data_IF_200048418417
#
_entry.id   IF_200048418417
#
_cell.length_a   1.000
_cell.length_b   1.000
_cell.length_c   1.000
_cell.angle_alpha   90.00
_cell.angle_beta   90.00
_cell.angle_gamma   90.00
#
_symmetry.space_group_name_H-M   'P 1'
#
loop_
_entity.id
_entity.type
_entity.pdbx_description
1 polymer ?
#
# COMPACT_ATOMS: atom_id res chain seq x y z
N UNK A 1 10.48 -32.09 7.90
CA UNK A 1 11.13 -31.77 9.36
C UNK A 1 11.66 -30.60 9.23
N UNK A 2 11.19 -29.04 8.70
CA UNK A 2 11.85 -28.18 9.20
C UNK A 2 11.97 -27.38 10.38
N UNK A 3 13.20 -27.47 11.19
CA UNK A 3 12.63 -26.90 12.56
C UNK A 3 12.50 -25.51 12.33
N UNK A 4 11.87 -25.18 14.00
CA UNK A 4 11.27 -24.05 13.77
C UNK A 4 12.72 -23.15 13.99
N UNK A 5 12.47 -22.02 13.43
CA UNK A 5 13.47 -20.38 13.35
C UNK A 5 13.37 -20.21 15.40
N UNK A 6 14.35 -20.28 16.07
CA UNK A 6 14.42 -19.81 17.12
C UNK A 6 14.08 -18.22 16.93
N UNK A 7 12.56 -17.85 17.55
CA UNK A 7 12.27 -16.33 17.96
C UNK A 7 13.24 -15.97 19.02
N UNK A 8 14.10 -15.18 18.60
CA UNK A 8 15.06 -14.42 19.43
C UNK A 8 14.35 -13.53 20.39
N UNK A 9 15.00 -13.22 21.67
CA UNK A 9 14.15 -12.68 22.76
C UNK A 9 14.31 -11.00 22.22
N UNK A 10 13.05 -10.36 21.85
CA UNK A 10 13.01 -8.79 21.28
C UNK A 10 13.78 -7.79 23.17
N UNK A 11 14.28 -7.08 22.88
CA UNK A 11 14.30 -6.17 23.81
C UNK A 11 13.70 -5.70 24.19
N UNK A 12 13.18 -5.39 25.97
CA UNK A 12 12.16 -4.92 26.23
C UNK A 12 12.03 -3.16 26.20
N UNK A 13 13.09 -2.92 25.63
CA UNK A 13 12.92 -1.63 25.76
C UNK A 13 12.46 -1.23 24.06
N UNK A 14 12.39 -2.45 22.99
CA UNK A 14 12.06 -2.48 21.50
C UNK A 14 10.57 -2.70 21.72
N UNK A 15 10.14 -3.27 22.74
CA UNK A 15 8.92 -3.54 23.29
C UNK A 15 7.86 -2.84 23.44
N UNK A 16 8.45 -1.41 24.54
CA UNK A 16 7.89 -1.22 25.05
C UNK A 16 7.46 0.89 23.96
N UNK A 17 8.52 0.42 23.35
CA UNK A 17 8.54 1.43 22.05
C UNK A 17 7.81 1.05 20.90
N UNK A 18 7.63 0.15 20.94
CA UNK A 18 6.54 -0.56 19.74
C UNK A 18 5.35 -0.27 20.26
N UNK A 19 4.71 -0.45 21.60
CA UNK A 19 3.62 -0.28 22.30
C UNK A 19 3.19 1.28 22.14
N UNK A 20 4.35 1.91 22.75
CA UNK A 20 4.01 3.45 22.37
C UNK A 20 3.64 3.79 20.85
N UNK A 21 4.38 3.64 20.01
CA UNK A 21 3.80 3.85 18.55
C UNK A 21 2.46 3.09 18.19
N UNK A 22 2.28 1.83 18.76
CA UNK A 22 1.05 1.12 18.67
C UNK A 22 -0.41 2.21 18.90
N UNK A 23 -0.02 2.63 20.37
CA UNK A 23 -1.29 2.62 21.15
C UNK A 23 -1.19 4.03 21.27
N UNK A 24 -0.34 4.89 21.71
CA UNK A 24 -0.17 6.49 21.67
C UNK A 24 -0.15 7.04 20.14
N UNK A 25 0.90 6.94 19.05
CA UNK A 25 0.90 6.74 18.02
C UNK A 25 -0.05 6.65 16.98
N UNK A 26 -1.04 5.25 17.17
CA UNK A 26 -1.81 5.09 16.24
C UNK A 26 -0.96 4.70 15.02
N UNK A 27 0.10 4.04 15.08
CA UNK A 27 0.84 3.79 13.71
C UNK A 27 0.24 2.46 13.50
N UNK A 28 0.54 1.98 11.88
CA UNK A 28 -0.03 0.91 11.19
C UNK A 28 0.37 0.11 11.72
N UNK A 29 -0.34 -1.28 12.04
CA UNK A 29 0.39 -3.13 12.35
C UNK A 29 1.73 -2.73 11.26
N UNK A 30 1.37 -2.63 10.14
CA UNK A 30 2.81 -2.66 9.12
C UNK A 30 3.89 -1.43 9.81
N UNK A 31 3.57 -0.45 9.73
CA UNK A 31 4.50 0.34 10.47
C UNK A 31 5.47 0.04 11.44
N UNK A 32 4.71 -0.54 12.67
CA UNK A 32 5.36 -1.42 13.89
C UNK A 32 6.27 -2.49 13.47
N UNK A 33 5.44 -3.26 12.45
CA UNK A 33 6.07 -4.64 11.92
C UNK A 33 7.51 -4.34 11.56
N UNK A 34 7.70 -2.76 10.37
CA UNK A 34 8.59 -2.81 10.03
C UNK A 34 9.89 -1.86 11.08
N UNK A 35 9.41 -1.19 12.05
CA UNK A 35 10.07 -0.87 13.10
C UNK A 35 10.87 -1.80 13.80
N UNK A 36 10.18 -2.58 14.39
CA UNK A 36 10.29 -4.04 15.07
C UNK A 36 11.33 -4.46 14.21
N UNK A 37 11.27 -4.94 13.19
CA UNK A 37 12.32 -5.68 12.19
C UNK A 37 13.58 -4.45 11.89
N UNK A 38 13.25 -3.69 12.19
CA UNK A 38 14.76 -2.28 11.75
C UNK A 38 15.85 -2.18 13.28
N UNK A 39 15.04 -2.38 14.30
CA UNK A 39 15.37 -2.16 15.51
C UNK A 39 15.75 -3.82 16.00
N UNK A 40 15.46 -4.94 15.71
CA UNK A 40 16.07 -6.41 15.51
C UNK A 40 16.92 -6.38 15.09
N UNK A 41 17.27 -5.94 13.76
CA UNK A 41 18.11 -6.07 12.47
C UNK A 41 19.31 -5.15 13.32
N UNK A 42 19.05 -3.45 13.74
CA UNK A 42 20.25 -3.12 14.96
C UNK A 42 20.73 -3.95 15.91
N UNK A 43 20.05 -4.79 16.89
CA UNK A 43 20.42 -4.98 18.10
C UNK A 43 21.49 -6.28 17.56
N UNK A 44 21.02 -6.96 16.48
CA UNK A 44 21.57 -8.14 15.85
C UNK A 44 23.34 -7.83 15.45
N UNK A 45 23.30 -6.56 14.72
CA UNK A 45 24.70 -5.54 14.31
C UNK A 45 25.44 -4.98 15.47
N UNK A 46 24.63 -4.27 16.38
CA UNK A 46 25.55 -3.69 17.69
C UNK A 46 25.39 -4.29 18.63
N UNK A 47 25.82 -5.86 19.17
CA UNK A 47 26.37 -6.70 19.70
C UNK A 47 27.51 -7.26 19.55
N UNK A 48 27.87 -6.56 17.91
CA UNK A 48 28.83 -7.82 17.38
C UNK A 48 29.04 -8.76 17.23
N UNK A 49 30.52 -9.60 17.24
CA UNK A 49 30.25 -10.85 16.80
C UNK A 49 30.07 -11.80 18.18
N UNK A 50 30.68 -11.31 19.02
CA UNK A 50 30.50 -11.52 20.55
C UNK A 50 29.72 -12.19 21.80
N UNK A 51 28.01 -11.07 21.05
CA UNK A 51 27.19 -10.50 22.11
C UNK A 51 26.11 -11.74 21.76
N UNK A 52 25.09 -12.01 22.12
CA UNK A 52 23.71 -12.76 21.61
C UNK A 52 23.08 -11.57 21.53
N UNK A 53 21.73 -11.51 20.36
CA UNK A 53 20.70 -10.13 19.78
C UNK A 53 20.28 -10.03 21.19
N UNK A 54 19.65 -11.07 22.54
CA UNK A 54 18.90 -10.48 23.74
C UNK A 54 20.06 -10.03 24.48
N UNK A 55 20.93 -9.56 24.34
CA UNK A 55 22.10 -8.86 25.61
C UNK A 55 22.69 -7.60 25.17
N UNK A 56 22.64 -7.12 23.98
CA UNK A 56 22.97 -5.77 23.61
C UNK A 56 22.16 -4.71 24.10
N UNK A 57 22.45 -4.26 24.81
CA UNK A 57 21.95 -2.97 25.19
C UNK A 57 21.56 -1.41 24.49
N UNK A 58 20.70 -1.63 23.98
CA UNK A 58 20.24 -0.87 23.03
C UNK A 58 20.97 1.04 23.13
N UNK A 59 20.98 1.39 24.96
CA UNK A 59 20.79 2.44 25.14
C UNK A 59 22.62 2.94 25.52
N UNK A 60 23.56 1.83 25.23
CA UNK A 60 25.00 1.95 25.36
C UNK A 60 25.25 2.57 23.91
N UNK A 61 24.47 1.72 22.51
CA UNK A 61 25.09 2.46 21.06
C UNK A 61 25.54 3.90 20.90
N UNK A 62 26.72 4.25 20.58
CA UNK A 62 26.92 5.57 19.72
C UNK A 62 26.67 5.98 18.49
N UNK A 63 27.19 6.70 18.17
CA UNK A 63 27.35 7.36 16.69
C UNK A 63 27.93 6.60 15.59
N UNK A 64 29.08 6.01 16.42
CA UNK A 64 29.87 4.86 15.76
C UNK A 64 29.41 3.90 15.26
N UNK A 65 28.60 3.79 16.61
CA UNK A 65 27.86 2.09 16.04
C UNK A 65 26.93 2.29 15.23
N UNK A 66 25.83 3.09 15.34
CA UNK A 66 25.33 3.27 14.08
C UNK A 66 25.60 3.41 12.74
N UNK A 67 26.87 4.21 12.59
CA UNK A 67 27.24 4.26 11.34
C UNK A 67 28.35 2.43 10.58
N UNK A 68 28.28 1.92 11.97
CA UNK A 68 29.00 0.92 11.58
C UNK A 68 27.98 -0.58 11.06
N UNK A 69 26.65 -0.27 11.73
CA UNK A 69 25.65 -0.64 11.38
C UNK A 69 25.26 -0.52 9.50
N UNK A 70 24.92 0.73 9.74
CA UNK A 70 25.36 1.73 8.30
C UNK A 70 25.98 0.99 7.21
N UNK A 71 26.98 0.82 7.32
CA UNK A 71 28.27 0.50 6.42
C UNK A 71 27.96 -1.35 6.10
N UNK A 72 27.42 -1.59 7.13
CA UNK A 72 27.40 -3.04 7.16
C UNK A 72 26.15 -3.42 6.86
N UNK A 73 25.31 -2.74 6.60
CA UNK A 73 23.52 -3.44 5.97
C UNK A 73 23.93 -3.27 4.33
N UNK A 74 25.05 -1.55 3.95
CA UNK A 74 25.33 -1.64 2.87
C UNK A 74 26.22 -2.67 2.04
N UNK A 75 27.14 -3.27 2.37
CA UNK A 75 27.84 -4.72 2.18
C UNK A 75 26.95 -5.43 2.28
N UNK A 76 26.14 -5.78 3.21
CA UNK A 76 25.01 -6.76 2.72
C UNK A 76 24.00 -6.77 1.58
N UNK A 77 24.18 -5.63 0.71
CA UNK A 77 23.47 -5.57 -0.63
C UNK A 77 21.78 -4.83 -0.04
N UNK A 78 22.24 -4.43 0.98
CA UNK A 78 20.82 -3.14 1.74
C UNK A 78 20.06 -2.04 0.65
N UNK A 79 18.84 -2.01 0.11
CA UNK A 79 18.78 -0.58 -0.88
C UNK A 79 18.69 0.43 -0.01
N UNK A 80 19.04 1.55 -0.57
CA UNK A 80 19.45 2.87 0.15
C UNK A 80 18.24 3.16 0.51
N UNK A 81 16.68 2.68 -0.37
CA UNK A 81 15.57 2.93 0.22
C UNK A 81 14.66 2.78 1.68
N UNK A 82 15.51 1.02 1.83
CA UNK A 82 15.66 0.42 2.93
C UNK A 82 16.48 0.70 3.83
N UNK A 83 17.34 1.24 3.81
CA UNK A 83 18.49 1.54 5.11
C UNK A 83 17.74 3.38 5.64
N UNK A 84 17.03 4.21 4.85
CA UNK A 84 16.65 5.42 4.92
C UNK A 84 14.89 5.02 5.64
N UNK A 85 14.30 3.64 5.62
CA UNK A 85 13.34 3.49 5.89
C UNK A 85 14.39 3.09 7.61
N UNK A 86 14.75 2.04 7.39
CA UNK A 86 15.60 1.69 8.91
C UNK A 86 16.00 2.51 9.96
N UNK A 87 17.11 3.61 9.33
CA UNK A 87 17.11 4.98 9.78
C UNK A 87 16.08 5.49 10.87
N UNK A 88 15.01 5.84 9.68
CA UNK A 88 13.74 6.66 10.20
C UNK A 88 12.85 6.01 11.62
N UNK A 89 13.27 4.63 11.42
CA UNK A 89 12.88 4.22 12.33
C UNK A 89 13.82 3.81 14.00
N UNK A 90 15.10 4.03 13.44
CA UNK A 90 16.39 4.09 14.79
C UNK A 90 16.19 5.83 15.56
N UNK A 91 16.48 6.58 14.74
CA UNK A 91 15.98 7.98 15.04
C UNK A 91 14.43 8.29 15.81
N UNK A 92 13.17 7.52 15.75
CA UNK A 92 12.03 7.47 15.75
C UNK A 92 12.48 7.01 17.26
N UNK A 93 13.16 5.95 17.61
CA UNK A 93 13.05 5.09 19.19
C UNK A 93 14.61 6.06 19.64
N UNK A 94 15.43 6.50 19.34
CA UNK A 94 15.78 7.41 20.34
C UNK A 94 15.68 8.21 20.62
N UNK A 95 14.82 9.49 19.48
CA UNK A 95 14.00 10.40 20.07
C UNK A 95 13.06 9.96 21.20
N UNK A 96 12.59 8.37 21.19
CA UNK A 96 11.55 8.07 22.56
C UNK A 96 12.89 8.25 23.43
N UNK A 97 13.58 6.97 23.86
CA UNK A 97 14.31 6.47 24.78
C UNK A 97 14.96 8.03 25.79
N UNK A 98 15.01 9.04 25.01
CA UNK A 98 15.54 10.64 25.52
C UNK A 98 14.71 11.07 25.72
N UNK A 99 13.60 11.06 25.74
CA UNK A 99 12.11 11.71 25.75
C UNK A 99 11.94 11.03 26.94
N UNK A 100 12.28 9.92 27.28
CA UNK A 100 11.87 8.75 28.55
C UNK A 100 12.89 9.02 29.80
N UNK A 101 14.39 10.02 28.91
CA UNK A 101 15.28 10.09 30.20
C UNK A 101 16.13 8.62 30.19
N UNK A 102 16.12 7.70 29.14
CA UNK A 102 16.64 6.31 29.10
C UNK A 102 18.39 6.47 28.31
N UNK A 103 18.06 7.63 27.63
CA UNK A 103 19.12 8.66 27.12
C UNK A 103 19.55 9.38 27.05
N UNK A 104 21.05 10.12 27.74
CA UNK A 104 21.41 11.44 27.99
C UNK A 104 21.10 12.04 26.79
N UNK A 105 21.35 11.61 26.00
CA UNK A 105 21.75 12.46 24.25
C UNK A 105 21.14 11.58 23.64
N UNK A 106 20.50 12.14 22.04
CA UNK A 106 20.40 11.18 21.06
C UNK A 106 21.42 10.77 20.29
N UNK A 107 22.07 9.68 20.03
CA UNK A 107 23.11 9.19 19.49
C UNK A 107 22.77 9.12 17.74
N UNK A 108 21.56 9.15 17.17
CA UNK A 108 21.11 9.42 16.12
C UNK A 108 20.86 10.82 15.41
N UNK A 109 21.05 11.79 15.87
CA UNK A 109 21.30 13.27 15.65
C UNK A 109 22.21 13.20 14.87
N UNK A 110 23.32 13.11 14.86
CA UNK A 110 24.71 13.26 13.61
C UNK A 110 24.75 11.97 12.71
N UNK A 111 23.54 11.00 11.98
CA UNK A 111 23.59 10.19 11.98
C UNK A 111 23.39 11.04 10.06
N UNK A 112 23.84 10.51 8.80
CA UNK A 112 23.72 11.27 7.54
C UNK A 112 23.68 10.41 6.54
N UNK A 113 22.78 10.11 5.87
CA UNK A 113 22.33 8.90 5.02
C UNK A 113 23.05 9.69 3.55
N UNK A 114 23.81 9.33 2.56
CA UNK A 114 24.10 9.90 1.37
C UNK A 114 22.62 10.12 0.64
N UNK A 115 22.37 11.09 -0.11
CA UNK A 115 21.14 11.17 -0.39
C UNK A 115 20.99 10.35 -1.43
N UNK A 116 19.53 10.21 -1.27
CA UNK A 116 18.76 9.21 -2.52
C UNK A 116 17.92 9.89 -3.51
N UNK A 117 18.16 9.72 -4.85
CA UNK A 117 17.97 10.41 -5.98
C UNK A 117 16.44 9.53 -5.93
N UNK A 118 15.50 9.74 -6.04
CA UNK A 118 13.72 9.45 -5.69
C UNK A 118 14.25 9.47 -7.33
N UNK A 119 14.05 8.00 -8.26
CA UNK A 119 13.85 7.73 -9.37
C UNK A 119 12.47 8.44 -9.97
N UNK A 120 12.10 8.81 -11.10
CA UNK A 120 10.95 9.40 -11.61
C UNK A 120 10.04 8.33 -11.22
N UNK A 121 9.18 8.74 -10.59
CA UNK A 121 7.69 7.82 -11.09
C UNK A 121 7.36 7.13 -12.18
N UNK A 122 8.09 5.97 -12.22
CA UNK A 122 7.15 5.57 -12.84
C UNK A 122 5.21 5.14 -13.31
N UNK A 123 4.85 5.30 -14.23
CA UNK A 123 3.60 5.29 -14.33
C UNK A 123 3.35 4.24 -15.69
N UNK A 124 1.77 4.07 -15.76
CA UNK A 124 1.72 3.69 -16.90
C UNK A 124 1.38 4.74 -18.00
N UNK A 125 1.66 4.91 -18.97
CA UNK A 125 0.65 5.33 -20.61
C UNK A 125 -0.75 4.96 -20.82
N UNK A 126 -1.33 5.70 -21.34
CA UNK A 126 -2.83 5.40 -21.85
C UNK A 126 -2.45 4.15 -22.55
N UNK A 127 -1.62 4.16 -22.89
CA UNK A 127 -1.54 3.04 -24.37
C UNK A 127 -1.12 1.66 -23.68
N UNK A 128 -0.58 1.51 -22.69
CA UNK A 128 0.09 0.88 -21.61
C UNK A 128 -0.72 0.00 -20.92
N UNK A 129 -1.65 1.26 -20.13
CA UNK A 129 -2.57 0.93 -19.64
C UNK A 129 -3.98 0.14 -19.63
N UNK A 130 -4.29 0.67 -21.67
CA UNK A 130 -4.74 -0.28 -21.81
C UNK A 130 -4.58 -1.87 -22.25
N UNK A 131 -3.50 -2.02 -23.04
CA UNK A 131 -2.80 -3.00 -22.96
C UNK A 131 -3.09 -3.82 -21.64
N UNK A 132 -2.60 -3.68 -20.56
CA UNK A 132 -2.64 -3.75 -19.30
C UNK A 132 -4.62 -4.50 -18.74
N UNK A 133 -5.44 -3.58 -19.20
CA UNK A 133 -6.70 -3.94 -19.13
C UNK A 133 -7.44 -4.80 -19.28
N UNK A 134 -6.70 -5.01 -20.40
CA UNK A 134 -7.42 -6.30 -21.67
C UNK A 134 -6.50 -7.24 -21.32
N UNK A 135 -5.50 -7.63 -20.41
CA UNK A 135 -4.61 -8.72 -20.59
C UNK A 135 -5.68 -9.78 -19.80
N UNK A 136 -6.55 -9.74 -18.94
CA UNK A 136 -7.57 -11.24 -18.14
C UNK A 136 -7.85 -11.43 -19.84
N UNK A 137 -9.06 -10.33 -20.22
CA UNK A 137 -9.83 -11.11 -21.67
C UNK A 137 -9.36 -12.10 -22.51
N UNK A 138 -7.82 -11.42 -23.34
CA UNK A 138 -6.48 -11.82 -23.55
C UNK A 138 -6.45 -13.32 -23.15
N UNK A 139 -5.61 -13.96 -21.85
CA UNK A 139 -5.33 -14.80 -21.46
C UNK A 139 -6.84 -16.19 -20.95
N UNK A 140 -7.85 -15.38 -21.24
CA UNK A 140 -8.77 -16.16 -21.33
C UNK A 140 -9.24 -16.72 -22.67
N UNK A 141 -9.11 -15.87 -23.40
CA UNK A 141 -8.79 -16.45 -25.21
C UNK A 141 -8.44 -17.69 -25.27
N UNK A 142 -6.88 -17.17 -24.66
CA UNK A 142 -5.76 -18.21 -25.03
C UNK A 142 -5.56 -19.51 -24.15
N UNK A 143 -6.91 -19.59 -23.35
CA UNK A 143 -6.59 -20.65 -22.30
C UNK A 143 -5.95 -20.81 -21.30
N UNK A 144 -5.19 -19.60 -21.16
CA UNK A 144 -4.17 -18.97 -19.88
C UNK A 144 -4.92 -18.90 -18.40
N UNK A 145 -6.46 -19.08 -18.42
CA UNK A 145 -6.74 -18.48 -17.14
C UNK A 145 -8.43 -18.80 -17.03
N UNK A 146 -9.59 -19.21 -16.23
CA UNK A 146 -10.93 -19.64 -16.34
C UNK A 146 -11.72 -18.46 -16.11
N UNK A 147 -12.71 -18.50 -16.88
CA UNK A 147 -13.75 -17.18 -17.09
C UNK A 147 -13.83 -16.75 -15.32
N UNK A 148 -13.75 -17.66 -14.25
CA UNK A 148 -13.77 -16.36 -12.93
C UNK A 148 -12.76 -15.12 -13.00
N UNK A 149 -11.86 -16.53 -12.89
CA UNK A 149 -10.13 -15.41 -12.68
C UNK A 149 -10.53 -14.19 -13.93
N UNK A 150 -10.29 -14.35 -15.00
CA UNK A 150 -10.64 -13.26 -15.70
C UNK A 150 -11.70 -12.15 -15.41
N UNK A 151 -13.24 -12.83 -15.36
CA UNK A 151 -13.89 -11.92 -14.47
C UNK A 151 -13.58 -10.83 -13.63
N UNK A 152 -12.96 -11.67 -12.40
CA UNK A 152 -12.81 -10.92 -11.33
C UNK A 152 -11.36 -9.80 -11.82
N UNK A 153 -10.51 -10.49 -12.20
CA UNK A 153 -9.29 -9.62 -12.40
C UNK A 153 -9.26 -8.36 -13.07
N UNK A 154 -10.21 -8.53 -14.48
CA UNK A 154 -10.61 -7.41 -14.76
C UNK A 154 -11.48 -6.22 -13.98
N UNK A 155 -11.88 -6.64 -12.73
CA UNK A 155 -12.92 -5.79 -11.92
C UNK A 155 -11.97 -5.25 -11.03
N UNK A 156 -11.13 -6.13 -10.64
CA UNK A 156 -9.71 -5.59 -9.89
C UNK A 156 -8.98 -4.29 -10.40
N UNK A 157 -8.69 -4.60 -11.49
CA UNK A 157 -7.47 -3.89 -12.53
C UNK A 157 -9.00 -2.64 -12.66
N UNK A 158 -9.87 -2.93 -13.23
CA UNK A 158 -11.19 -1.73 -13.57
C UNK A 158 -10.95 -0.66 -12.61
N UNK A 159 -11.32 -0.96 -11.30
CA UNK A 159 -11.55 -0.65 -9.91
C UNK A 159 -10.06 0.34 -9.45
N UNK A 160 -8.76 -0.18 -9.26
CA UNK A 160 -7.57 0.30 -9.44
C UNK A 160 -7.80 1.83 -10.40
N UNK A 161 -8.09 1.47 -11.65
CA UNK A 161 -7.48 2.88 -12.73
C UNK A 161 -8.96 3.57 -12.54
N UNK A 162 -10.10 2.88 -12.81
CA UNK A 162 -11.86 3.54 -12.89
C UNK A 162 -11.61 3.91 -11.37
N UNK A 163 -11.49 3.92 -10.28
CA UNK A 163 -11.72 4.46 -8.99
C UNK A 163 -10.94 5.07 -8.40
N UNK A 164 -9.31 4.60 -8.90
CA UNK A 164 -8.22 4.99 -7.99
C UNK A 164 -8.06 4.31 -6.73
N UNK A 165 -8.32 3.26 -6.31
CA UNK A 165 -8.59 2.20 -4.86
C UNK A 165 -6.77 2.73 -4.92
N UNK A 166 -6.84 2.24 -3.39
CA UNK A 166 -5.73 1.55 -2.92
C UNK A 166 -6.06 0.19 -2.76
N UNK A 167 -5.02 -0.56 -2.67
CA UNK A 167 -5.22 -2.31 -2.86
C UNK A 167 -5.41 -2.51 -1.38
N UNK A 168 -5.36 -1.67 -0.52
CA UNK A 168 -6.05 -2.57 1.00
C UNK A 168 -7.39 -2.15 1.27
N UNK A 169 -7.74 -0.95 0.54
CA UNK A 169 -9.59 -0.38 0.33
C UNK A 169 -9.96 -1.25 -0.84
N UNK A 170 -9.69 -2.13 -1.76
CA UNK A 170 -10.21 -2.97 -2.50
C UNK A 170 -9.96 -4.46 -1.59
N UNK A 171 -8.99 -4.78 -0.69
CA UNK A 171 -9.14 -5.79 -0.07
C UNK A 171 -10.19 -5.95 0.69
N UNK A 172 -10.45 -5.14 1.79
CA UNK A 172 -11.71 -4.74 2.58
C UNK A 172 -12.94 -4.00 2.03
N UNK A 173 -13.01 -3.73 0.75
CA UNK A 173 -14.12 -3.61 0.27
C UNK A 173 -15.56 -4.95 0.01
N UNK A 174 -17.06 -4.67 0.41
CA UNK A 174 -17.86 -5.10 0.73
C UNK A 174 -18.98 -4.90 -0.62
N UNK A 175 -19.72 -6.05 -1.07
CA UNK A 175 -20.88 -5.41 -1.88
C UNK A 175 -21.64 -4.85 -1.49
N UNK A 176 -22.05 -4.57 0.21
CA UNK A 176 -22.64 -3.17 0.21
C UNK A 176 -21.90 -2.28 0.25
N UNK A 177 -21.01 -2.03 0.11
CA UNK A 177 -20.23 -0.68 -0.14
C UNK A 177 -20.31 0.04 -1.88
N UNK A 178 -20.90 -1.13 -2.64
CA UNK A 178 -21.01 -0.56 -4.07
C UNK A 178 -22.45 -0.19 -4.16
N UNK A 179 -22.61 1.02 -4.91
CA UNK A 179 -24.32 1.54 -4.93
C UNK A 179 -23.47 1.76 -7.11
N UNK A 180 -24.11 0.53 -7.49
CA UNK A 180 -24.21 0.24 -8.96
C UNK A 180 -25.55 1.33 -9.63
N UNK A 181 -26.46 2.26 -8.65
CA UNK A 181 -27.14 3.30 -9.06
C UNK A 181 -26.57 4.90 -9.31
N UNK A 182 -25.80 4.83 -8.43
CA UNK A 182 -25.15 5.89 -8.59
C UNK A 182 -23.57 6.39 -9.09
N UNK A 183 -23.22 4.77 -9.53
CA UNK A 183 -22.02 4.43 -9.85
C UNK A 183 -20.45 4.87 -8.62
N UNK A 184 -20.87 4.45 -7.62
CA UNK A 184 -20.42 4.75 -6.59
C UNK A 184 -19.46 3.71 -6.03
N UNK A 185 -18.54 3.34 -5.40
CA UNK A 185 -17.89 2.87 -4.05
C UNK A 185 -17.15 3.51 -2.70
N UNK A 186 -17.88 2.90 -2.01
CA UNK A 186 -17.84 3.77 -0.08
C UNK A 186 -16.24 2.66 -0.08
N UNK A 187 -15.31 3.52 0.48
CA UNK A 187 -14.09 2.80 1.05
C UNK A 187 -13.57 3.63 2.17
N UNK A 188 -13.21 2.67 2.61
CA UNK A 188 -12.25 3.14 4.12
C UNK A 188 -10.91 3.00 4.20
N UNK A 189 -10.24 4.01 4.44
CA UNK A 189 -8.95 4.74 4.19
C UNK A 189 -8.03 4.48 5.13
N UNK A 190 -6.63 5.13 5.49
CA UNK A 190 -5.88 5.28 6.73
C UNK A 190 -6.61 5.97 7.83
N UNK A 191 -6.64 5.36 9.01
CA UNK A 191 -7.45 5.96 10.11
C UNK A 191 -8.73 5.81 9.92
N UNK A 192 -9.31 4.74 9.22
CA UNK A 192 -10.92 4.58 9.33
C UNK A 192 -11.36 5.70 8.92
N UNK A 193 -10.69 6.56 8.06
CA UNK A 193 -12.00 7.41 7.36
C UNK A 193 -13.04 6.71 6.34
N UNK A 194 -13.53 7.35 6.00
CA UNK A 194 -14.23 7.00 5.04
C UNK A 194 -14.30 8.06 3.64
N UNK A 195 -14.63 7.31 2.58
CA UNK A 195 -14.82 8.35 1.10
C UNK A 195 -15.82 7.42 0.80
N UNK A 196 -16.38 8.68 -0.58
CA UNK A 196 -16.74 7.87 -1.70
C UNK A 196 -16.00 7.91 -3.06
N UNK A 197 -15.89 6.76 -3.82
CA UNK A 197 -15.07 7.12 -4.77
C UNK A 197 -15.76 6.51 -6.63
N UNK A 198 -16.22 7.65 -6.97
CA UNK A 198 -17.09 7.70 -8.16
C UNK A 198 -16.13 6.61 -9.23
N UNK A 199 -16.91 5.20 -9.91
CA UNK A 199 -16.53 4.26 -10.57
C UNK A 199 -17.09 4.79 -12.11
N UNK A 200 -16.09 4.72 -12.91
CA UNK A 200 -16.00 4.95 -14.56
C UNK A 200 -17.13 3.79 -14.95
N UNK A 201 -17.79 4.17 -16.17
CA UNK A 201 -18.66 3.17 -16.35
C UNK A 201 -18.32 1.61 -16.86
N UNK A 202 -17.55 1.50 -17.04
CA UNK A 202 -16.63 0.60 -17.53
C UNK A 202 -16.65 -0.33 -16.30
N UNK A 203 -15.80 -0.22 -15.13
CA UNK A 203 -15.68 -0.37 -13.87
C UNK A 203 -16.89 -1.09 -12.97
N UNK A 204 -18.04 -0.26 -13.46
CA UNK A 204 -19.16 -0.65 -12.69
C UNK A 204 -20.04 -1.31 -13.71
N UNK A 205 -20.14 -1.35 -15.02
CA UNK A 205 -20.54 -2.40 -15.43
C UNK A 205 -20.02 -3.99 -15.51
N UNK A 206 -18.09 -3.99 -15.47
CA UNK A 206 -17.58 -5.24 -15.02
C UNK A 206 -18.18 -6.04 -13.78
N UNK A 207 -17.96 -4.44 -12.90
CA UNK A 207 -18.35 -4.89 -11.16
C UNK A 207 -20.06 -5.95 -11.41
N UNK A 208 -21.02 -5.58 -11.96
CA UNK A 208 -21.85 -5.61 -11.85
C UNK A 208 -22.22 -7.43 -12.69
N UNK A 209 -21.43 -7.08 -13.93
CA UNK A 209 -21.14 -9.10 -14.49
C UNK A 209 -20.65 -9.60 -13.75
N UNK A 210 -19.75 -9.37 -13.15
CA UNK A 210 -19.01 -10.07 -12.05
C UNK A 210 -19.94 -10.63 -11.47
N UNK A 211 -20.96 -9.51 -10.79
CA UNK A 211 -21.59 -9.83 -9.05
C UNK A 211 -22.78 -10.93 -10.00
N UNK A 212 -23.06 -10.88 -11.16
CA UNK A 212 -24.51 -11.28 -11.09
C UNK A 212 -24.15 -12.60 -11.91
N UNK A 213 -22.90 -12.84 -12.73
CA UNK A 213 -22.14 -13.98 -13.23
C UNK A 213 -21.31 -15.06 -12.89
N UNK A 214 -20.29 -14.22 -11.72
CA UNK A 214 -19.33 -15.20 -11.35
C UNK A 214 -19.20 -15.27 -9.83
N UNK A 215 -20.07 -13.89 -9.16
CA UNK A 215 -19.48 -13.95 -7.69
C UNK A 215 -20.38 -15.04 -6.78
N UNK A 216 -19.75 -16.05 -6.45
CA UNK A 216 -19.85 -17.18 -5.43
C UNK A 216 -20.24 -16.59 -4.40
N UNK A 217 -20.42 -15.19 -3.54
CA UNK A 217 -20.41 -14.58 -2.02
C UNK A 217 -21.09 -13.34 -2.81
N UNK A 218 -22.58 -12.84 -2.18
CA UNK A 218 -23.20 -11.65 -2.83
C UNK A 218 -24.11 -10.59 -1.21
N UNK A 219 -23.76 -11.29 -0.19
CA UNK A 219 -24.49 -10.38 0.86
C UNK A 219 -23.91 -9.52 0.96
N UNK A 220 -24.25 -8.14 1.41
CA UNK A 220 -24.03 -7.09 1.63
C UNK A 220 -22.72 -6.81 2.61
N UNK A 221 -22.13 -7.66 3.33
CA UNK A 221 -21.28 -7.91 3.86
C UNK A 221 -20.23 -8.40 3.61
N UNK A 222 -20.28 -9.41 2.26
CA UNK A 222 -19.11 -10.56 1.72
C UNK A 222 -18.57 -9.37 0.94
N UNK A 223 -16.88 -9.58 1.09
CA UNK A 223 -16.19 -9.40 0.29
C UNK A 223 -16.34 -8.64 -1.41
N UNK A 224 -16.34 -8.06 -1.86
CA UNK A 224 -16.25 -7.46 -3.28
C UNK A 224 -14.99 -8.22 -4.29
N UNK A 225 -14.32 -8.54 -3.48
CA UNK A 225 -12.79 -9.15 -4.44
C UNK A 225 -12.61 -10.72 -3.43
N UNK A 226 -13.51 -12.21 -4.46
CA UNK A 226 -12.98 -13.17 -3.64
C UNK A 226 -12.45 -14.22 -4.69
N UNK A 227 -11.97 -15.15 -4.28
CA UNK A 227 -11.88 -16.38 -4.91
C UNK A 227 -12.99 -17.04 -5.23
N UNK A 228 -12.87 -18.37 -6.15
CA UNK A 228 -13.69 -19.20 -6.81
C UNK A 228 -14.67 -19.75 -5.53
N UNK A 229 -13.93 -19.94 -4.08
CA UNK A 229 -14.80 -20.52 -3.02
C UNK A 229 -15.36 -19.47 -1.95
N UNK A 230 -15.36 -18.12 -2.28
CA UNK A 230 -15.66 -16.81 -1.39
C UNK A 230 -14.47 -16.63 -0.29
N UNK A 231 -13.57 -16.52 -0.39
CA UNK A 231 -12.56 -16.25 0.49
C UNK A 231 -11.96 -15.08 0.19
N UNK A 232 -12.03 -14.02 0.96
CA UNK A 232 -11.41 -12.55 0.39
C UNK A 232 -9.81 -12.62 -0.01
N UNK A 233 -9.49 -12.11 -1.11
CA UNK A 233 -8.00 -11.61 -2.11
C UNK A 233 -7.14 -11.25 -0.75
N UNK A 234 -5.69 -11.79 -0.92
CA UNK A 234 -5.19 -10.81 -0.15
C UNK A 234 -4.44 -9.88 -0.50
N UNK A 235 -3.83 -8.73 -0.56
CA UNK A 235 -3.29 -7.86 -1.06
C UNK A 235 -1.83 -8.71 -1.95
N UNK A 236 -1.18 -9.48 -1.07
CA UNK A 236 -0.10 -9.95 -1.76
C UNK A 236 -0.58 -11.12 -3.29
N UNK A 237 -1.32 -12.02 -3.06
CA UNK A 237 -2.02 -12.62 -3.94
C UNK A 237 -2.28 -11.45 -5.74
N UNK A 238 -3.26 -10.51 -4.91
CA UNK A 238 -3.79 -9.88 -5.73
C UNK A 238 -2.29 -9.02 -6.97
N UNK A 239 -1.48 -9.11 -5.77
CA UNK A 239 -0.03 -8.34 -6.67
C UNK A 239 0.96 -9.20 -7.30
N UNK A 240 1.10 -10.37 -6.41
CA UNK A 240 1.61 -11.58 -7.20
C UNK A 240 0.83 -11.76 -8.88
N UNK A 241 -0.35 -11.97 -8.57
CA UNK A 241 -1.30 -12.27 -9.80
C UNK A 241 -1.12 -11.03 -11.17
N UNK A 242 -1.11 -9.72 -10.29
CA UNK A 242 -0.91 -8.83 -11.23
C UNK A 242 0.06 -8.84 -12.29
N UNK A 243 1.89 -9.20 -11.92
CA UNK A 243 2.66 -9.78 -12.68
C UNK A 243 2.70 -10.70 -13.84
N UNK A 244 1.53 -11.46 -13.69
CA UNK A 244 1.47 -12.65 -14.53
C UNK A 244 0.62 -11.47 -15.63
N UNK A 245 -0.28 -10.85 -15.74
CA UNK A 245 -0.67 -9.80 -16.77
C UNK A 245 0.37 -8.79 -17.31
N UNK A 246 1.13 -8.45 -16.14
CA UNK A 246 2.50 -7.26 -16.78
C UNK A 246 2.94 -8.67 -17.91
N UNK A 247 3.70 -9.52 -17.60
CA UNK A 247 4.48 -10.58 -18.60
C UNK A 247 3.31 -10.66 -19.84
N UNK A 248 2.38 -11.15 -19.65
CA UNK A 248 1.22 -11.44 -21.09
C UNK A 248 1.25 -9.30 -21.99
N UNK A 249 1.64 -8.91 -21.28
CA UNK A 249 1.54 -7.81 -21.38
C UNK A 249 2.61 -6.83 -22.51
N UNK A 250 3.91 -7.30 -22.24
CA UNK A 250 5.17 -6.82 -22.44
C UNK A 250 5.38 -5.66 -21.60
N UNK A 251 4.94 -5.38 -20.55
CA UNK A 251 5.02 -4.90 -19.53
C UNK A 251 5.86 -4.69 -17.93
N UNK A 252 7.04 -3.62 -18.19
CA UNK A 252 7.93 -4.09 -16.82
C UNK A 252 6.75 -4.51 -15.70
N UNK A 253 7.39 -5.39 -15.05
CA UNK A 253 7.14 -6.01 -13.88
C UNK A 253 7.31 -5.35 -12.19
N UNK A 254 7.80 -3.70 -12.10
CA UNK A 254 7.89 -3.55 -11.05
C UNK A 254 7.12 -2.48 -11.03
N UNK A 255 5.91 -2.46 -12.09
CA UNK A 255 4.22 -2.31 -12.10
C UNK A 255 3.31 -2.63 -11.36
N UNK A 256 2.92 -1.31 -10.39
CA UNK A 256 1.68 -1.91 -9.13
C UNK A 256 0.88 -1.59 -8.93
N UNK A 257 -0.41 -1.77 -8.04
CA UNK A 257 -1.59 -1.33 -8.35
C UNK A 257 -1.30 0.41 -7.31
N UNK A 258 -0.53 0.67 -6.71
CA UNK A 258 -0.24 1.92 -6.33
C UNK A 258 0.39 2.87 -7.79
N UNK A 259 1.25 2.25 -9.03
CA UNK A 259 1.51 2.62 -9.59
C UNK A 259 -0.40 2.93 -10.78
N UNK A 260 -0.99 2.18 -10.90
CA UNK A 260 -1.96 2.01 -11.57
C UNK A 260 -2.45 3.46 -11.01
N UNK A 261 -3.14 3.50 -9.61
CA UNK A 261 -3.51 4.65 -8.86
C UNK A 261 -2.69 6.14 -9.54
N UNK A 262 -1.30 6.03 -9.72
CA UNK A 262 -0.61 7.71 -9.73
C UNK A 262 -1.10 7.41 -11.14
N UNK A 263 -1.17 6.86 -12.46
CA UNK A 263 -1.74 6.60 -13.98
C UNK A 263 -2.95 7.44 -13.51
N UNK A 264 -4.02 6.93 -12.91
CA UNK A 264 -5.15 7.56 -12.92
C UNK A 264 -5.50 8.67 -12.37
N UNK A 265 -3.97 9.36 -11.51
CA UNK A 265 -4.26 10.45 -11.06
C UNK A 265 -3.64 11.39 -12.07
N UNK A 266 -2.65 11.21 -12.79
CA UNK A 266 -2.01 11.68 -13.72
C UNK A 266 -2.74 11.62 -15.14
N UNK A 267 -3.31 10.95 -15.49
CA UNK A 267 -4.32 11.02 -16.75
C UNK A 267 -5.25 11.92 -16.68
N UNK A 268 -5.88 12.02 -15.17
CA UNK A 268 -7.03 12.92 -14.92
C UNK A 268 -6.53 14.37 -14.95
N UNK A 269 -5.56 14.60 -14.60
CA UNK A 269 -4.80 15.90 -14.41
C UNK A 269 -4.33 16.66 -15.80
N UNK A 270 -3.64 15.31 -16.70
CA UNK A 270 -3.63 15.69 -18.12
C UNK A 270 -4.71 16.04 -18.91
N UNK A 271 -5.73 15.22 -18.71
CA UNK A 271 -6.96 15.76 -19.46
C UNK A 271 -7.61 17.09 -18.60
N UNK A 272 -6.60 17.83 -17.53
CA UNK A 272 -7.82 19.28 -17.33
C UNK A 272 -8.62 19.22 -16.09
N UNK A 273 -8.63 17.58 -15.30
CA UNK A 273 -9.10 17.90 -14.37
C UNK A 273 -8.76 18.44 -12.61
N UNK A 274 -9.52 19.23 -12.20
CA UNK A 274 -9.07 20.10 -11.03
C UNK A 274 -7.92 19.18 -10.16
N UNK A 275 -7.22 19.50 -9.99
CA UNK A 275 -6.62 19.11 -8.68
C UNK A 275 -6.90 18.69 -7.32
N UNK A 276 -8.15 19.78 -6.67
CA UNK A 276 -8.67 19.75 -5.59
C UNK A 276 -9.46 18.56 -5.75
N UNK A 277 -10.50 18.38 -6.94
CA UNK A 277 -11.14 17.10 -7.33
C UNK A 277 -10.43 15.98 -7.26
N UNK A 278 -9.22 15.80 -8.03
CA UNK A 278 -8.10 14.74 -8.28
C UNK A 278 -7.82 14.29 -6.53
N UNK A 279 -7.47 14.71 -6.13
CA UNK A 279 -7.03 14.75 -4.28
C UNK A 279 -7.99 14.47 -3.56
N UNK A 280 -8.98 14.87 -3.89
CA UNK A 280 -10.63 14.55 -3.06
C UNK A 280 -10.98 13.02 -3.34
N UNK A 281 -10.59 12.28 -4.65
CA UNK A 281 -10.90 11.44 -5.01
C UNK A 281 -10.06 10.25 -4.36
N UNK A 282 -8.72 10.65 -4.46
CA UNK A 282 -7.41 10.18 -3.58
C UNK A 282 -7.61 9.94 -1.97
N UNK A 283 -8.30 10.83 -1.80
CA UNK A 283 -8.64 10.98 0.02
C UNK A 283 -7.20 11.17 0.27
N UNK A 284 -6.45 12.04 -0.19
CA UNK A 284 -5.00 12.74 0.30
C UNK A 284 -5.42 13.94 1.87
N UNK A 285 -5.28 13.57 3.21
CA UNK A 285 -5.16 13.87 4.17
C UNK A 285 -5.70 15.78 4.63
N UNK A 286 -5.51 16.55 3.71
CA UNK A 286 -5.45 18.09 3.87
C UNK A 286 -6.36 18.59 3.76
N UNK A 287 -7.42 17.71 3.34
CA UNK A 287 -8.96 19.12 3.25
C UNK A 287 -9.74 18.35 3.64
N UNK A 288 -10.74 19.17 4.85
CA UNK A 288 -11.69 18.77 5.61
C UNK A 288 -12.68 17.76 5.29
N UNK A 289 -12.82 16.42 5.53
CA UNK A 289 -13.29 15.61 4.71
C UNK A 289 -14.74 15.96 5.04
N UNK A 290 -15.37 16.85 5.76
CA UNK A 290 -17.14 17.17 5.85
C UNK A 290 -17.60 17.96 4.81
N UNK A 291 -16.76 18.28 3.82
CA UNK A 291 -17.41 19.12 2.56
C UNK A 291 -17.82 18.88 1.64
N UNK A 292 -17.05 17.05 1.93
CA UNK A 292 -17.42 16.51 0.65
C UNK A 292 -18.11 15.41 0.30
N UNK A 293 -19.06 15.30 1.90
CA UNK A 293 -20.01 14.56 1.53
C UNK A 293 -21.78 15.40 1.39
N UNK A 294 -21.60 16.28 0.62
CA UNK A 294 -22.71 16.84 -0.08
C UNK A 294 -23.27 16.59 -1.26
N UNK A 295 -24.49 16.56 -1.31
CA UNK A 295 -24.71 16.01 -2.96
C UNK A 295 -24.27 16.46 -3.91
N UNK A 296 -24.06 18.03 -3.77
CA UNK A 296 -23.39 19.21 -4.19
C UNK A 296 -21.76 18.64 -4.68
N UNK A 297 -21.41 18.51 -3.83
CA UNK A 297 -20.06 17.87 -3.43
C UNK A 297 -19.63 16.51 -4.40
N UNK A 298 -20.28 15.47 -3.95
CA UNK A 298 -20.42 14.21 -5.03
C UNK A 298 -20.47 14.27 -6.58
N UNK A 299 -21.45 15.06 -7.05
CA UNK A 299 -22.17 15.13 -8.45
C UNK A 299 -20.91 16.18 -9.25
N UNK A 300 -20.32 17.15 -8.14
CA UNK A 300 -18.86 17.28 -9.08
C UNK A 300 -17.83 16.46 -9.14
N UNK A 301 -17.53 15.48 -8.42
CA UNK A 301 -16.85 14.56 -8.38
C UNK A 301 -16.73 13.49 -9.64
N UNK A 302 -18.16 13.56 -9.73
CA UNK A 302 -18.62 12.20 -10.63
C UNK A 302 -18.71 13.03 -11.76
N UNK A 303 -19.25 14.55 -12.10
CA UNK A 303 -18.54 15.15 -13.26
C UNK A 303 -16.99 15.37 -13.85
N UNK A 304 -16.42 15.50 -12.65
CA UNK A 304 -14.53 15.91 -12.84
C UNK A 304 -14.00 14.49 -13.78
N UNK A 305 -14.74 13.89 -12.73
CA UNK A 305 -14.13 12.11 -13.34
C UNK A 305 -14.57 12.07 -14.52
N UNK A 306 -16.10 11.66 -14.88
CA UNK A 306 -16.43 11.82 -16.10
C UNK A 306 -15.85 12.83 -17.44
N UNK A 307 -15.71 14.08 -17.39
CA UNK A 307 -15.45 14.26 -18.10
C UNK A 307 -13.85 14.12 -18.47
N UNK A 308 -12.94 14.12 -17.70
CA UNK A 308 -11.13 13.99 -17.96
C UNK A 308 -10.72 12.36 -17.72
N UNK A 309 -11.51 11.53 -17.28
CA UNK A 309 -11.35 9.88 -17.10
C UNK A 309 -11.58 9.44 -18.39
N UNK A 310 -10.68 8.95 -18.96
CA UNK A 310 -10.29 7.89 -20.57
C UNK A 310 -11.23 6.61 -20.67
N UNK A 311 -12.07 6.11 -19.07
CA UNK A 311 -13.06 5.51 -19.39
C UNK A 311 -13.66 5.66 -17.93
N UNK A 312 -14.20 7.38 -17.95
CA UNK A 312 -15.28 7.90 -17.30
C UNK A 312 -16.87 8.14 -17.57
#
# INVERSE_FOLDING_TARGET
>A
MREGEAKGTIPALVERFLAYLANERRYSPYTVRNYRQALLDLAAVGGGRRQREDQVDLRTLCLRDLRSYIVEAQRAGTSRRTLHLRLSAIRSFYRYLHRMGEVAANPSSGLVLPGYRKPLPKFFSPSQIRTFLEAPSRLLTEGGIDAFTAARDEVIFELFYGAGLRISELTEARWGNADFASRCLRVVGKGRKERICPMGKTAAEKLKVFRDRYAVVRGSTDFLVHDAVGKPLSAWRIQRDMKKYLRASGLPEDLTPHKIRHSFATHLLDAGADLRAVQSMLGHASLSTTQIYTHVGLDRLKAAHKQSHPRG
#
